data_IF_960065751351
#
_entry.id   IF_960065751351
#
_cell.length_a   1.000
_cell.length_b   1.000
_cell.length_c   1.000
_cell.angle_alpha   90.00
_cell.angle_beta   90.00
_cell.angle_gamma   90.00
#
_symmetry.space_group_name_H-M   'P 1'
#
loop_
_entity.id
_entity.type
_entity.pdbx_description
1 polymer ?
#
# COMPACT_ATOMS: atom_id res chain seq x y z
N UNK A 1 7.66 -7.56 -23.24
CA UNK A 1 6.91 -6.31 -24.09
C UNK A 1 6.90 -5.85 -25.24
N UNK A 2 5.99 -5.20 -25.64
CA UNK A 2 6.75 -4.44 -26.95
C UNK A 2 7.28 -3.39 -26.94
N UNK A 3 8.07 -2.52 -27.43
CA UNK A 3 8.22 -1.28 -27.32
C UNK A 3 6.76 -0.32 -27.89
N UNK A 4 6.92 0.38 -27.04
CA UNK A 4 5.86 2.09 -27.24
C UNK A 4 6.64 3.58 -27.67
N UNK A 5 5.74 4.06 -27.87
CA UNK A 5 6.44 5.88 -28.40
C UNK A 5 6.91 6.35 -26.80
N UNK A 6 7.81 6.63 -26.72
CA UNK A 6 8.28 7.58 -25.96
C UNK A 6 7.68 8.21 -24.84
N UNK A 7 7.43 8.12 -24.00
CA UNK A 7 6.71 9.36 -22.71
C UNK A 7 7.28 10.05 -22.29
N UNK A 8 7.08 11.37 -22.58
CA UNK A 8 8.07 12.71 -21.74
C UNK A 8 9.69 11.95 -22.03
N UNK A 9 10.02 11.26 -23.39
CA UNK A 9 11.29 11.62 -23.54
C UNK A 9 11.81 10.46 -23.16
N UNK A 10 10.76 9.30 -21.83
CA UNK A 10 11.44 7.95 -21.45
C UNK A 10 11.01 7.00 -22.04
N UNK A 11 11.32 5.98 -22.00
CA UNK A 11 11.14 4.72 -22.45
C UNK A 11 9.85 4.30 -21.74
N UNK A 12 9.24 3.72 -22.82
CA UNK A 12 7.30 2.79 -22.56
C UNK A 12 7.64 1.61 -23.32
N UNK A 13 7.13 0.68 -22.36
CA UNK A 13 6.44 -0.31 -23.25
C UNK A 13 4.98 -0.88 -22.67
N UNK A 14 4.50 -1.58 -24.13
CA UNK A 14 3.14 -1.93 -23.52
C UNK A 14 3.14 -3.55 -24.23
N UNK A 15 1.70 -3.86 -23.00
CA UNK A 15 1.66 -5.78 -23.28
C UNK A 15 0.44 -5.45 -23.01
N UNK A 16 -0.91 -5.53 -23.74
CA UNK A 16 -2.54 -6.02 -23.12
C UNK A 16 -2.61 -4.71 -23.28
N UNK A 17 -3.25 -4.59 -21.68
CA UNK A 17 -3.87 -3.47 -20.76
C UNK A 17 -2.38 -2.94 -19.77
N UNK A 18 -0.98 -3.39 -20.34
CA UNK A 18 -0.18 -3.05 -18.88
C UNK A 18 0.83 -2.03 -19.72
N UNK A 19 1.41 -0.78 -18.87
CA UNK A 19 2.52 -0.38 -19.27
C UNK A 19 3.72 -0.43 -18.58
N UNK A 20 4.65 -0.16 -19.23
CA UNK A 20 6.12 0.03 -18.12
C UNK A 20 6.71 1.09 -18.55
N UNK A 21 7.08 2.08 -17.79
CA UNK A 21 7.53 3.77 -18.13
C UNK A 21 8.75 3.64 -17.35
N UNK A 22 10.00 3.40 -18.20
CA UNK A 22 11.27 3.83 -17.26
C UNK A 22 12.13 5.50 -17.86
N UNK A 23 11.39 5.91 -16.32
CA UNK A 23 11.75 7.04 -16.23
C UNK A 23 13.31 7.14 -15.21
N UNK A 24 14.11 8.62 -15.74
CA UNK A 24 14.83 8.66 -14.88
C UNK A 24 14.38 9.31 -13.57
N UNK A 25 15.88 9.57 -12.59
CA UNK A 25 14.94 9.99 -11.09
C UNK A 25 14.47 9.42 -10.33
N UNK A 26 14.29 9.62 -8.91
CA UNK A 26 13.55 9.07 -8.06
C UNK A 26 12.12 9.48 -8.03
N UNK A 27 11.38 8.01 -8.21
CA UNK A 27 10.08 7.86 -7.83
C UNK A 27 9.40 8.87 -6.90
N UNK A 28 9.82 8.96 -5.54
CA UNK A 28 9.44 9.86 -4.85
C UNK A 28 9.52 11.40 -4.49
N UNK A 29 10.11 12.01 -5.93
CA UNK A 29 10.20 13.17 -6.17
C UNK A 29 9.08 13.27 -7.73
N UNK A 30 8.37 12.57 -7.89
CA UNK A 30 7.46 12.25 -9.09
C UNK A 30 5.82 12.04 -8.75
N UNK A 31 5.42 13.67 -8.48
CA UNK A 31 3.89 13.63 -8.19
C UNK A 31 2.99 13.78 -9.60
N UNK A 32 2.21 13.08 -9.66
CA UNK A 32 1.08 13.10 -10.54
C UNK A 32 1.72 12.38 -11.67
N UNK A 33 2.12 11.11 -11.68
CA UNK A 33 2.87 10.32 -13.01
C UNK A 33 1.32 9.82 -13.79
N UNK A 34 0.57 9.30 -13.17
CA UNK A 34 -0.90 9.07 -13.39
C UNK A 34 -1.38 9.87 -14.44
N UNK A 35 -1.83 11.13 -13.86
CA UNK A 35 -2.22 12.22 -14.92
C UNK A 35 -0.86 12.55 -16.21
N UNK A 36 0.08 12.94 -15.60
CA UNK A 36 0.80 12.99 -16.52
C UNK A 36 1.05 12.04 -17.81
N UNK A 37 1.14 10.91 -17.39
CA UNK A 37 0.35 9.52 -18.42
C UNK A 37 -0.64 9.86 -19.24
N UNK A 38 -1.63 10.34 -18.67
CA UNK A 38 -2.90 10.41 -18.83
C UNK A 38 -2.77 11.29 -20.16
N UNK A 39 -2.36 12.52 -19.78
CA UNK A 39 -2.07 13.65 -20.19
C UNK A 39 -1.65 13.76 -21.87
N UNK A 40 0.11 12.80 -21.87
CA UNK A 40 1.35 12.12 -22.71
C UNK A 40 -0.07 11.12 -23.93
N UNK A 41 -0.83 10.51 -23.15
CA UNK A 41 -1.23 9.34 -23.75
C UNK A 41 -2.14 9.11 -24.27
N UNK A 42 -3.28 9.78 -23.77
CA UNK A 42 -4.66 9.72 -23.49
C UNK A 42 -4.96 8.51 -23.28
N UNK A 43 -4.43 7.48 -22.39
CA UNK A 43 -4.78 6.61 -21.66
C UNK A 43 -4.82 6.87 -20.40
N UNK A 44 -6.53 6.35 -19.71
CA UNK A 44 -6.74 6.44 -18.15
C UNK A 44 -5.81 5.34 -17.54
N UNK A 45 -5.54 5.82 -16.25
CA UNK A 45 -4.29 4.81 -15.24
C UNK A 45 -5.01 4.28 -14.24
N UNK A 46 -5.23 3.03 -14.02
CA UNK A 46 -6.14 2.86 -13.40
C UNK A 46 -5.54 1.95 -12.44
N UNK A 47 -4.53 1.85 -11.46
CA UNK A 47 -2.92 1.76 -10.94
C UNK A 47 -1.84 2.07 -11.34
N UNK A 48 -0.82 2.04 -10.58
CA UNK A 48 0.55 2.46 -10.81
C UNK A 48 1.31 1.41 -9.69
N UNK A 49 2.31 0.74 -10.46
CA UNK A 49 2.86 -0.20 -9.40
C UNK A 49 4.54 -0.12 -9.46
N UNK A 50 4.93 0.90 -8.57
CA UNK A 50 6.29 1.29 -8.86
C UNK A 50 7.18 0.20 -8.21
N UNK A 51 8.09 0.19 -9.12
CA UNK A 51 9.50 -0.87 -9.21
C UNK A 51 10.36 -0.41 -8.85
N UNK A 52 10.61 -0.31 -7.04
CA UNK A 52 11.81 0.45 -6.35
C UNK A 52 12.74 -0.12 -5.40
N UNK A 53 13.97 0.62 -5.21
CA UNK A 53 14.66 -0.13 -4.10
C UNK A 53 14.46 0.64 -2.29
N UNK A 54 14.41 -0.30 -1.32
CA UNK A 54 13.65 -0.26 -0.01
C UNK A 54 15.41 0.53 0.61
N UNK A 55 14.92 1.03 1.20
CA UNK A 55 16.55 1.68 2.35
C UNK A 55 16.50 1.14 3.92
N UNK A 56 17.02 0.72 4.53
CA UNK A 56 16.86 0.44 6.49
C UNK A 56 18.43 0.03 6.70
N UNK A 57 17.92 0.96 7.97
CA UNK A 57 19.61 0.76 8.55
C UNK A 57 19.66 -0.62 9.23
N UNK A 58 18.66 -1.53 9.24
CA UNK A 58 18.96 -2.89 9.91
C UNK A 58 19.72 -3.55 8.84
N UNK A 59 20.31 -3.32 7.48
CA UNK A 59 20.86 -3.63 6.89
C UNK A 59 20.22 -5.41 6.16
N UNK A 60 19.33 -6.27 6.55
CA UNK A 60 17.83 -6.96 6.12
C UNK A 60 17.55 -6.62 4.81
N UNK A 61 18.31 -8.29 4.30
CA UNK A 61 17.50 -8.49 2.79
C UNK A 61 16.15 -8.62 2.79
N UNK A 62 15.42 -7.89 2.19
CA UNK A 62 13.67 -8.05 1.82
C UNK A 62 13.10 -7.51 1.13
N UNK A 63 12.70 -8.47 0.36
CA UNK A 63 10.93 -7.88 -0.42
C UNK A 63 10.11 -7.43 -0.30
N UNK A 64 9.53 -5.88 0.01
CA UNK A 64 8.90 -5.18 0.51
C UNK A 64 7.41 -4.50 -0.74
N UNK A 65 6.43 -4.53 0.01
CA UNK A 65 5.05 -3.81 -0.73
C UNK A 65 4.35 -3.03 0.49
N UNK A 66 3.95 -2.13 -0.12
CA UNK A 66 3.11 -0.78 0.73
C UNK A 66 2.62 0.13 -0.17
N UNK A 67 1.40 0.60 0.24
CA UNK A 67 0.61 1.93 -0.05
C UNK A 67 1.51 3.29 0.13
N UNK A 68 1.79 3.87 -0.67
CA UNK A 68 1.90 5.42 -0.43
C UNK A 68 1.26 6.06 0.04
N UNK A 69 1.61 7.48 0.78
CA UNK A 69 1.02 8.86 1.62
C UNK A 69 2.05 9.01 2.69
N UNK A 70 1.30 10.54 2.99
CA UNK A 70 2.09 10.77 4.20
C UNK A 70 1.22 11.45 5.13
N UNK A 71 -0.10 10.69 5.55
CA UNK A 71 -1.29 11.21 6.16
C UNK A 71 -1.37 12.14 7.72
N UNK A 72 -0.17 11.41 8.47
CA UNK A 72 0.33 12.24 9.35
C UNK A 72 1.01 13.12 9.65
N UNK A 73 1.05 13.71 8.54
CA UNK A 73 1.48 15.45 8.79
C UNK A 73 0.08 16.55 8.76
N UNK A 74 0.46 17.64 9.12
CA UNK A 74 0.01 18.73 8.84
C UNK A 74 -0.13 19.29 7.60
N UNK A 75 -1.73 19.61 6.60
CA UNK A 75 -1.36 19.85 5.40
C UNK A 75 -0.74 20.98 4.94
N UNK A 76 0.17 22.01 5.84
CA UNK A 76 1.38 22.52 5.49
C UNK A 76 2.69 22.58 5.90
N UNK A 77 2.73 21.10 5.99
CA UNK A 77 4.08 20.91 6.54
C UNK A 77 4.47 20.10 4.87
N UNK A 78 6.20 20.24 4.89
CA UNK A 78 6.69 19.72 3.74
C UNK A 78 7.25 18.13 4.23
N UNK A 79 6.71 17.36 3.12
CA UNK A 79 7.00 15.75 3.48
C UNK A 79 8.32 15.78 3.32
N UNK A 80 9.54 15.09 4.08
CA UNK A 80 10.87 14.95 3.72
C UNK A 80 10.97 13.96 2.68
N UNK A 81 10.43 12.89 2.03
CA UNK A 81 10.34 12.31 1.55
C UNK A 81 9.13 11.99 0.14
N UNK A 82 8.63 13.23 -0.15
CA UNK A 82 8.08 13.45 -1.21
C UNK A 82 6.44 12.93 -0.87
N UNK A 83 5.28 13.63 -1.76
CA UNK A 83 3.91 13.24 -1.95
C UNK A 83 3.26 14.63 -1.12
N UNK A 84 2.13 14.24 -0.69
CA UNK A 84 1.31 15.43 0.38
C UNK A 84 0.95 15.31 1.31
N UNK A 85 1.57 16.03 2.22
CA UNK A 85 1.21 16.17 3.46
C UNK A 85 -0.62 16.22 3.79
N UNK A 86 -0.84 15.25 5.31
CA UNK A 86 -2.03 14.82 5.53
C UNK A 86 -3.06 14.22 4.39
N UNK A 87 -2.40 13.50 3.75
CA UNK A 87 -2.97 12.62 2.59
C UNK A 87 -2.34 11.38 1.87
N UNK A 88 -3.65 10.55 1.61
CA UNK A 88 -2.67 9.48 1.24
C UNK A 88 -3.26 9.14 -0.15
N UNK A 89 -2.74 8.57 -1.38
CA UNK A 89 -2.72 8.54 -2.37
C UNK A 89 -3.93 7.35 -2.45
N UNK A 90 -5.11 6.36 -3.04
CA UNK A 90 -5.45 5.05 -2.94
C UNK A 90 -4.68 4.21 -2.95
N UNK A 91 -4.53 3.41 -2.07
CA UNK A 91 -3.99 2.14 -2.40
C UNK A 91 -4.25 1.27 -3.17
N UNK A 92 -3.66 0.60 -4.31
CA UNK A 92 -3.31 -0.35 -5.37
C UNK A 92 -4.21 -1.32 -5.01
N UNK A 93 -5.63 -1.68 -5.64
CA UNK A 93 -7.38 -2.24 -5.34
C UNK A 93 -6.29 -4.10 -5.08
N UNK A 94 -5.25 -4.10 -5.72
CA UNK A 94 -4.35 -5.57 -5.60
C UNK A 94 -3.26 -5.87 -4.77
N UNK A 95 -3.33 -4.97 -3.60
CA UNK A 95 -1.81 -5.27 -2.94
C UNK A 95 -2.10 -6.46 -1.82
N UNK A 96 -3.45 -6.53 -1.48
CA UNK A 96 -3.56 -8.01 -0.70
C UNK A 96 -3.16 -9.25 -1.73
N UNK A 97 -3.51 -9.07 -2.93
CA UNK A 97 -3.47 -10.11 -3.90
C UNK A 97 -1.62 -10.43 -4.54
N UNK A 98 -0.92 -9.27 -4.55
CA UNK A 98 0.52 -8.80 -4.58
C UNK A 98 1.50 -9.74 -3.12
N UNK A 99 0.60 -9.43 -2.08
CA UNK A 99 0.98 -9.70 -1.03
C UNK A 99 1.34 -11.08 -0.95
N UNK A 100 -0.31 -11.91 -1.18
CA UNK A 100 -0.41 -13.41 -1.16
C UNK A 100 0.52 -13.54 -2.64
N UNK A 101 0.49 -13.27 -3.42
CA UNK A 101 1.56 -13.77 -4.39
C UNK A 101 2.97 -13.72 -3.77
N UNK A 102 3.65 -12.85 -3.08
CA UNK A 102 4.97 -12.44 -2.92
C UNK A 102 5.07 -14.18 -1.97
N UNK A 103 4.13 -14.22 -1.08
CA UNK A 103 4.39 -15.30 -0.06
C UNK A 103 4.68 -16.48 -0.75
N UNK A 104 3.96 -17.04 -1.86
CA UNK A 104 4.45 -18.12 -2.59
C UNK A 104 5.62 -18.16 -2.83
N UNK A 105 6.44 -17.27 -3.20
CA UNK A 105 8.40 -17.21 -3.11
C UNK A 105 8.98 -16.49 -1.73
N UNK A 106 8.09 -16.99 -0.70
CA UNK A 106 8.81 -16.25 0.46
C UNK A 106 10.39 -17.25 1.23
N UNK A 107 9.77 -18.78 -0.08
CA UNK A 107 11.00 -19.61 0.50
C UNK A 107 11.62 -19.99 -1.30
N UNK A 108 11.82 -18.86 -1.87
CA UNK A 108 12.44 -19.38 -3.28
C UNK A 108 14.25 -19.34 -3.34
N UNK A 109 14.37 -20.04 -3.82
CA UNK A 109 15.43 -21.29 -3.85
C UNK A 109 16.62 -19.81 -4.42
N UNK A 110 15.96 -18.32 -5.32
CA UNK A 110 16.67 -17.61 -5.96
C UNK A 110 17.04 -15.92 -5.17
N UNK A 111 16.52 -16.45 -3.52
CA UNK A 111 16.26 -15.51 -2.55
C UNK A 111 16.45 -15.95 -1.26
N UNK A 112 17.51 -17.03 -0.94
CA UNK A 112 17.60 -17.50 0.67
C UNK A 112 17.71 -16.72 1.54
N UNK A 113 18.11 -15.66 1.29
CA UNK A 113 18.54 -14.78 2.38
C UNK A 113 17.17 -13.49 2.43
N UNK A 114 16.51 -13.21 1.88
CA UNK A 114 15.69 -12.35 1.37
C UNK A 114 14.33 -12.77 2.59
N UNK A 115 14.22 -11.85 3.58
CA UNK A 115 12.50 -12.14 3.97
C UNK A 115 11.55 -11.42 2.90
N UNK A 116 10.32 -11.18 2.94
CA UNK A 116 9.31 -10.93 2.51
C UNK A 116 8.26 -10.62 3.73
N UNK A 117 7.70 -9.02 3.03
CA UNK A 117 7.27 -8.39 4.42
C UNK A 117 6.07 -7.16 3.38
N UNK A 118 4.95 -6.91 3.86
CA UNK A 118 4.46 -5.17 4.08
C UNK A 118 4.92 -4.52 5.06
N UNK A 119 4.96 -3.38 4.00
CA UNK A 119 5.44 -2.00 5.49
C UNK A 119 4.52 -1.21 5.34
N UNK A 120 4.13 -0.54 6.25
CA UNK A 120 3.14 0.76 6.68
C UNK A 120 2.90 1.91 5.55
N UNK A 121 1.83 3.00 5.10
CA UNK A 121 1.72 3.68 4.16
C UNK A 121 2.88 4.69 4.74
N UNK A 122 4.19 4.96 3.93
CA UNK A 122 4.65 5.95 3.90
C UNK A 122 5.23 6.31 2.66
N UNK A 123 6.12 7.78 2.93
CA UNK A 123 6.49 8.68 1.99
C UNK A 123 5.60 8.76 0.48
N UNK A 124 5.95 9.34 -0.30
CA UNK A 124 5.14 9.81 -1.39
C UNK A 124 5.29 9.00 -2.40
N UNK A 125 5.21 8.95 -3.96
CA UNK A 125 4.90 10.41 -4.46
C UNK A 125 3.02 10.63 -3.95
N UNK A 126 2.94 11.93 -4.43
CA UNK A 126 1.59 12.23 -4.77
C UNK A 126 0.71 11.59 -6.00
N UNK A 127 -0.06 11.04 -6.35
CA UNK A 127 -1.25 10.81 -7.17
C UNK A 127 -2.74 10.35 -6.89
N UNK A 128 -3.48 10.67 -8.36
CA UNK A 128 -4.86 10.21 -8.16
C UNK A 128 -5.19 8.71 -8.23
N UNK A 129 -4.85 8.24 -9.85
CA UNK A 129 -4.87 6.64 -9.46
C UNK A 129 -4.31 5.85 -8.30
N UNK A 130 -5.07 4.92 -7.80
CA UNK A 130 -4.39 3.53 -6.95
C UNK A 130 -2.85 3.41 -7.03
N UNK A 131 -2.26 2.91 -6.18
CA UNK A 131 -0.68 2.96 -6.11
C UNK A 131 0.28 1.82 -5.08
N UNK A 132 0.84 0.96 -5.18
CA UNK A 132 1.42 0.43 -4.35
C UNK A 132 3.56 0.00 -4.95
N UNK A 133 3.85 0.39 -3.94
CA UNK A 133 5.65 0.34 -3.97
C UNK A 133 5.70 -1.48 -3.95
N UNK A 134 6.85 -1.81 -4.58
CA UNK A 134 7.39 -3.38 -4.81
C UNK A 134 8.72 -3.06 -5.12
N UNK A 135 9.10 -3.46 -3.73
CA UNK A 135 10.55 -2.68 -3.22
C UNK A 135 11.53 -4.19 -3.17
N UNK A 136 13.20 -3.79 -3.41
CA UNK A 136 14.33 -4.71 -2.92
C UNK A 136 14.78 -4.02 -1.94
N UNK A 137 15.37 -4.67 -0.94
CA UNK A 137 16.06 -4.10 0.23
C UNK A 137 17.18 -4.73 0.90
N UNK A 138 17.36 -4.10 1.54
CA UNK A 138 17.79 -3.03 2.51
C UNK A 138 19.10 -2.30 1.77
N UNK A 139 19.67 -2.26 1.30
CA UNK A 139 21.18 -1.68 0.70
C UNK A 139 21.78 -2.53 -0.42
N UNK A 140 22.43 -0.63 -0.80
CA UNK A 140 23.08 -1.14 -2.19
C UNK A 140 23.66 -2.66 -2.87
N UNK A 141 23.98 -3.52 -1.70
CA UNK A 141 24.58 -5.25 -2.20
C UNK A 141 23.10 -5.59 -2.57
N UNK A 142 22.27 -5.42 -2.32
CA UNK A 142 20.41 -6.09 -2.42
C UNK A 142 20.20 -5.56 -3.49
N UNK A 143 20.10 -3.99 -4.06
CA UNK A 143 19.11 -3.37 -4.72
C UNK A 143 19.21 -3.82 -6.50
N UNK A 144 20.40 -4.27 -6.81
CA UNK A 144 20.90 -5.35 -7.84
C UNK A 144 20.36 -6.28 -7.93
N UNK A 145 20.29 -7.15 -6.82
CA UNK A 145 19.92 -8.98 -6.97
C UNK A 145 19.35 -8.97 -8.32
N UNK A 146 19.61 -10.53 -8.82
CA UNK A 146 18.62 -10.29 -10.00
C UNK A 146 17.86 -11.49 -9.42
N UNK A 147 17.94 -12.35 -8.92
CA UNK A 147 16.83 -13.75 -8.24
C UNK A 147 15.61 -12.74 -7.50
N UNK A 148 15.98 -11.49 -6.63
CA UNK A 148 15.15 -10.90 -6.17
C UNK A 148 14.21 -10.02 -7.74
N UNK A 149 14.75 -9.97 -8.23
CA UNK A 149 14.06 -9.05 -9.43
C UNK A 149 13.30 -9.74 -10.48
N UNK A 150 14.07 -11.07 -10.92
CA UNK A 150 13.08 -12.11 -11.14
C UNK A 150 11.46 -12.53 -10.44
N UNK A 151 11.97 -12.32 -9.00
CA UNK A 151 10.91 -13.13 -8.42
C UNK A 151 9.65 -12.09 -8.19
N UNK A 152 10.02 -10.64 -8.27
CA UNK A 152 9.18 -9.78 -8.58
C UNK A 152 8.45 -9.80 -10.07
N UNK A 153 9.08 -10.40 -10.93
CA UNK A 153 9.31 -10.04 -12.45
C UNK A 153 7.79 -11.38 -12.12
N UNK A 154 7.78 -12.62 -12.07
CA UNK A 154 7.02 -13.70 -11.46
C UNK A 154 5.25 -13.52 -10.64
N UNK A 155 6.22 -12.49 -9.87
CA UNK A 155 4.65 -12.35 -9.01
C UNK A 155 3.64 -10.99 -9.94
N UNK A 156 4.91 -10.04 -10.58
CA UNK A 156 3.71 -9.23 -11.27
C UNK A 156 2.95 -10.28 -12.63
N UNK A 157 3.97 -11.27 -12.88
CA UNK A 157 3.39 -11.77 -14.35
C UNK A 157 2.08 -12.74 -13.66
N UNK A 158 2.06 -13.17 -12.55
CA UNK A 158 0.71 -14.20 -11.88
C UNK A 158 -0.15 -12.98 -11.65
N UNK A 159 0.46 -11.61 -11.24
CA UNK A 159 -0.98 -10.71 -10.51
C UNK A 159 -1.65 -9.81 -11.79
N UNK A 160 -0.98 -9.57 -13.04
CA UNK A 160 -1.19 -8.95 -13.95
C UNK A 160 -1.58 -9.86 -15.14
N UNK A 161 -1.36 -11.48 -15.24
CA UNK A 161 -1.81 -12.24 -16.45
C UNK A 161 -3.19 -11.93 -17.45
N UNK A 162 -3.94 -11.98 -16.46
CA UNK A 162 -5.62 -11.03 -17.87
C UNK A 162 -5.17 -9.76 -17.84
N UNK A 163 -4.64 -8.94 -17.29
CA UNK A 163 -4.43 -7.45 -18.34
C UNK A 163 -3.51 -7.75 -18.93
N UNK A 164 -2.03 -8.54 -18.63
CA UNK A 164 -1.24 -8.82 -20.31
C UNK A 164 -1.24 -9.42 -21.13
N UNK A 165 -2.35 -9.76 -21.14
CA UNK A 165 -3.47 -11.00 -22.63
C UNK A 165 -4.65 -9.89 -23.08
N UNK A 166 -5.15 -8.91 -22.72
CA UNK A 166 -5.86 -7.98 -23.31
C UNK A 166 -7.19 -8.22 -22.79
N UNK A 167 -6.91 -8.89 -21.56
CA UNK A 167 -8.31 -9.71 -20.88
C UNK A 167 -9.17 -8.51 -19.90
N UNK A 168 -10.28 -8.33 -19.47
CA UNK A 168 -10.93 -7.34 -18.77
C UNK A 168 -11.30 -8.04 -17.29
N UNK A 169 -10.51 -7.73 -16.22
CA UNK A 169 -10.50 -8.32 -15.27
C UNK A 169 -12.38 -8.50 -14.40
N UNK A 170 -12.58 -10.12 -13.36
CA UNK A 170 -13.47 -9.91 -13.21
C UNK A 170 -13.48 -8.87 -11.39
N UNK A 171 -14.47 -8.04 -11.16
CA UNK A 171 -14.65 -7.60 -10.54
C UNK A 171 -14.68 -8.83 -8.94
N UNK A 172 -13.97 -8.59 -7.98
CA UNK A 172 -14.19 -9.52 -6.80
C UNK A 172 -15.65 -9.22 -6.32
N UNK A 173 -16.60 -10.15 -5.44
CA UNK A 173 -17.52 -10.04 -4.79
C UNK A 173 -17.92 -9.30 -3.99
N UNK A 174 -18.66 -7.75 -4.15
CA UNK A 174 -18.48 -6.75 -3.33
C UNK A 174 -18.83 -7.08 -1.71
N UNK A 175 -19.46 -7.77 -1.44
CA UNK A 175 -19.56 -8.14 0.06
C UNK A 175 -18.10 -8.28 0.42
N UNK A 176 -17.00 -8.82 0.36
CA UNK A 176 -15.99 -8.64 0.98
C UNK A 176 -15.32 -7.43 0.95
N UNK A 177 -15.13 -6.99 2.82
CA UNK A 177 -14.47 -5.56 3.37
C UNK A 177 -13.14 -5.26 2.94
N UNK A 178 -13.06 -4.04 2.85
CA UNK A 178 -11.41 -3.96 2.46
C UNK A 178 -11.02 -3.59 4.41
N UNK A 179 -9.98 -4.12 4.44
CA UNK A 179 -9.30 -4.16 5.41
C UNK A 179 -8.47 -2.71 6.06
N UNK A 180 -8.25 -2.05 6.51
CA UNK A 180 -7.24 -1.50 7.23
C UNK A 180 -6.88 -1.69 8.77
N UNK A 181 -5.65 -1.63 8.89
CA UNK A 181 -4.75 -1.95 9.89
C UNK A 181 -4.44 -0.58 10.45
N UNK A 182 -4.39 -0.42 11.68
CA UNK A 182 -3.94 0.39 12.92
C UNK A 182 -3.11 0.13 13.68
N UNK A 183 -1.78 0.58 13.90
CA UNK A 183 -1.00 0.11 15.07
C UNK A 183 0.18 -0.85 14.70
N UNK A 184 1.20 -1.05 15.64
CA UNK A 184 2.48 -1.73 15.49
C UNK A 184 3.38 -0.98 15.07
N UNK A 185 4.78 -2.15 14.19
CA UNK A 185 5.63 -1.46 13.83
C UNK A 185 5.71 -1.20 12.28
N UNK A 186 6.51 -0.29 11.74
CA UNK A 186 6.70 -0.69 10.64
C UNK A 186 6.62 -1.58 8.88
N UNK A 187 6.90 -2.74 9.97
CA UNK A 187 6.54 -4.00 9.02
C UNK A 187 5.13 -4.81 8.75
N UNK A 188 4.18 -3.95 9.41
CA UNK A 188 2.47 -4.14 9.40
C UNK A 188 2.25 -5.71 9.91
N UNK A 189 2.49 -6.70 11.09
CA UNK A 189 3.02 -7.58 11.33
C UNK A 189 1.20 -8.15 11.27
N UNK A 190 0.48 -7.52 11.79
CA UNK A 190 -1.19 -7.71 11.96
C UNK A 190 -1.96 -7.32 10.27
N UNK A 191 -1.24 -6.55 9.57
CA UNK A 191 -1.92 -6.92 8.11
C UNK A 191 -1.11 -8.14 7.27
N UNK A 192 0.09 -8.44 7.44
CA UNK A 192 0.38 -9.42 7.41
C UNK A 192 0.08 -10.69 6.93
N UNK A 193 -0.02 -10.88 8.36
CA UNK A 193 -1.17 -11.84 8.59
C UNK A 193 -2.47 -11.99 8.75
N UNK A 194 -3.36 -11.03 8.40
CA UNK A 194 -4.82 -10.79 8.25
C UNK A 194 -4.98 -10.82 6.42
N UNK A 195 -4.08 -10.34 5.47
CA UNK A 195 -4.28 -10.07 4.17
C UNK A 195 -3.51 -11.51 3.67
N UNK A 196 -2.97 -11.98 4.67
CA UNK A 196 -2.66 -13.38 3.72
C UNK A 196 -3.67 -14.44 3.53
N UNK A 197 -4.98 -14.00 4.22
CA UNK A 197 -6.41 -14.43 3.94
C UNK A 197 -6.86 -14.80 2.49
N UNK A 198 -7.31 -15.93 2.07
CA UNK A 198 -7.67 -15.99 0.39
C UNK A 198 -8.93 -14.99 0.43
N UNK A 199 -9.16 -14.71 -0.30
CA UNK A 199 -10.20 -13.22 -1.01
C UNK A 199 -9.50 -11.77 0.07
N UNK A 200 -8.88 -11.97 1.20
CA UNK A 200 -8.84 -10.61 1.57
C UNK A 200 -8.53 -8.92 0.75
N UNK A 201 -8.77 -8.16 0.50
CA UNK A 201 -8.90 -7.05 0.62
C UNK A 201 -7.98 -6.47 1.62
N UNK A 202 -7.22 -5.18 1.18
CA UNK A 202 -6.39 -4.75 2.21
C UNK A 202 -5.75 -2.93 1.63
N UNK A 203 -6.62 -1.91 2.22
CA UNK A 203 -6.34 -0.68 2.11
C UNK A 203 -4.86 -0.40 2.82
N UNK A 204 -4.97 0.74 3.62
CA UNK A 204 -3.90 1.65 3.75
C UNK A 204 -3.69 0.90 5.50
N UNK A 205 -2.65 0.86 5.82
CA UNK A 205 -1.66 0.33 6.90
C UNK A 205 -1.61 1.48 7.83
N UNK A 206 -1.28 2.25 8.86
CA UNK A 206 -0.65 2.53 9.91
C UNK A 206 -0.33 2.54 10.86
N UNK A 207 1.40 2.60 11.32
CA UNK A 207 1.72 2.66 12.16
C UNK A 207 1.90 2.98 13.22
N UNK A 208 2.34 3.13 14.78
CA UNK A 208 1.96 3.65 15.51
C UNK A 208 2.51 5.39 15.16
N UNK A 209 3.82 5.52 14.90
CA UNK A 209 4.56 6.80 14.32
C UNK A 209 3.58 7.48 13.16
N UNK A 210 2.84 7.29 12.32
CA UNK A 210 1.62 7.73 11.43
C UNK A 210 1.07 8.08 12.17
N UNK A 211 0.31 7.57 13.77
CA UNK A 211 -1.04 8.29 14.63
C UNK A 211 -0.35 8.94 16.07
N UNK A 212 0.22 9.75 15.67
CA UNK A 212 0.76 11.06 16.27
C UNK A 212 -0.97 11.36 17.89
N UNK A 213 -0.63 10.58 18.40
CA UNK A 213 -1.12 11.06 19.69
C UNK A 213 -1.21 12.37 20.69
N UNK A 214 -1.65 13.39 20.68
CA UNK A 214 -0.84 14.34 21.74
C UNK A 214 -2.60 14.39 22.87
N UNK A 215 -2.21 13.93 24.05
CA UNK A 215 -2.92 14.41 25.45
C UNK A 215 -3.15 15.50 26.21
N UNK A 216 -3.54 16.54 26.47
CA UNK A 216 -3.57 17.50 27.30
C UNK A 216 -3.89 17.03 28.98
N UNK A 217 -3.53 18.27 29.64
CA UNK A 217 -3.43 18.32 30.96
C UNK A 217 -4.38 17.98 31.71
N UNK A 218 -5.79 18.43 30.67
CA UNK A 218 -7.32 18.29 31.24
C UNK A 218 -7.57 17.12 30.58
N UNK A 219 -7.10 16.37 29.57
CA UNK A 219 -7.33 14.96 29.61
C UNK A 219 -8.28 14.82 27.84
N UNK A 220 -7.82 15.85 27.33
CA UNK A 220 -8.78 16.06 26.06
C UNK A 220 -7.61 15.44 25.03
N UNK A 221 -8.03 14.18 24.28
CA UNK A 221 -7.18 13.98 23.08
C UNK A 221 -7.02 14.48 21.97
N UNK A 222 -6.09 15.30 21.27
CA UNK A 222 -5.86 15.74 20.24
C UNK A 222 -4.57 15.09 19.20
N UNK A 223 -3.93 16.10 18.28
CA UNK A 223 -2.95 15.45 17.50
C UNK A 223 -3.79 14.93 16.35
N UNK A 224 -2.90 14.41 15.37
CA UNK A 224 -2.96 13.92 14.11
C UNK A 224 -3.60 12.62 13.74
N UNK A 225 -3.65 11.65 14.76
CA UNK A 225 -3.97 10.84 14.72
C UNK A 225 -5.15 10.36 13.72
N UNK A 226 -6.58 11.66 14.73
CA UNK A 226 -7.57 11.06 13.72
C UNK A 226 -7.84 11.53 12.17
N UNK A 227 -6.88 12.77 11.94
CA UNK A 227 -7.22 13.08 10.27
C UNK A 227 -6.28 11.87 9.61
N UNK A 228 -4.93 11.16 10.32
CA UNK A 228 -4.42 10.20 9.49
C UNK A 228 -4.86 8.90 9.39
N UNK A 229 -6.26 8.80 10.21
CA UNK A 229 -6.82 7.66 10.07
C UNK A 229 -8.32 7.68 9.15
N UNK A 230 -8.71 9.00 9.32
CA UNK A 230 -9.46 9.59 8.16
C UNK A 230 -8.88 9.52 6.49
N UNK A 231 -7.95 10.26 6.25
CA UNK A 231 -7.54 9.77 4.97
C UNK A 231 -6.85 8.53 4.85
N UNK A 232 -6.45 7.28 5.67
CA UNK A 232 -6.58 6.48 5.29
C UNK A 232 -7.42 5.27 5.07
N UNK A 233 -9.00 5.77 5.30
CA UNK A 233 -10.24 5.07 5.13
C UNK A 233 -10.47 5.75 4.24
N UNK A 234 -10.48 6.78 3.90
CA UNK A 234 -11.51 7.48 2.85
C UNK A 234 -10.63 7.29 1.33
N UNK A 235 -9.16 7.16 1.43
CA UNK A 235 -8.52 6.50 0.42
C UNK A 235 -8.03 4.97 -0.25
N UNK A 236 -8.59 4.38 0.87
CA UNK A 236 -9.08 2.78 1.02
C UNK A 236 -10.49 2.60 0.59
N UNK A 237 -11.56 3.26 0.65
CA UNK A 237 -12.88 3.19 0.07
C UNK A 237 -12.53 3.87 -1.45
N UNK A 238 -11.53 4.50 -1.29
CA UNK A 238 -11.67 4.96 -3.62
C UNK A 238 -11.42 4.31 -3.78
N UNK A 239 -10.10 3.04 -3.63
CA UNK A 239 -9.76 2.35 -4.33
C UNK A 239 -10.46 0.84 -4.20
N UNK A 240 -11.92 1.02 -3.64
CA UNK A 240 -12.63 -0.35 -3.54
C UNK A 240 -13.95 0.51 -3.79
N UNK A 241 -14.13 0.99 -4.84
CA UNK A 241 -16.06 1.71 -4.77
C UNK A 241 -16.55 0.34 -4.30
N UNK A 242 -17.91 0.67 -3.44
CA UNK A 242 -19.12 -0.30 -3.30
C UNK A 242 -18.63 -0.88 -2.28
N UNK A 243 -17.19 -1.18 -1.66
CA UNK A 243 -17.19 -1.95 -0.45
C UNK A 243 -17.16 -1.30 0.82
N UNK A 244 -17.38 -2.21 1.67
CA UNK A 244 -17.17 -1.28 3.21
C UNK A 244 -15.81 -1.48 3.59
N UNK A 245 -15.69 -0.67 4.46
CA UNK A 245 -14.19 -0.70 5.31
C UNK A 245 -14.13 -1.40 6.54
N UNK A 246 -13.22 -2.30 7.07
CA UNK A 246 -13.16 -2.43 8.14
C UNK A 246 -11.96 -2.20 8.74
N UNK A 247 -11.70 -2.00 10.67
CA UNK A 247 -10.40 -1.77 10.70
C UNK A 247 -9.92 -2.41 12.10
N UNK A 248 -8.31 -3.00 11.65
CA UNK A 248 -8.39 -3.93 13.13
C UNK A 248 -7.27 -3.39 13.26
N UNK A 249 -7.17 -3.31 14.93
CA UNK A 249 -6.25 -2.73 15.54
C UNK A 249 -5.20 -3.58 16.55
N UNK A 250 -4.08 -3.27 16.43
CA UNK A 250 -3.36 -3.86 17.17
C UNK A 250 -3.09 -3.35 18.77
N UNK A 251 -3.94 -3.65 19.63
CA UNK A 251 -4.22 -3.65 20.79
C UNK A 251 -3.27 -3.00 21.88
N UNK A 252 -2.28 -3.96 21.29
CA UNK A 252 -1.31 -3.69 22.56
C UNK A 252 -0.15 -2.84 22.00
N UNK A 253 -0.37 -2.45 21.01
CA UNK A 253 0.42 -1.73 20.76
C UNK A 253 -0.02 -0.26 21.37
N UNK A 254 -1.31 0.47 21.83
CA UNK A 254 -1.34 1.62 22.07
C UNK A 254 -1.82 1.46 23.56
N UNK A 255 -2.06 2.74 23.96
CA UNK A 255 -2.51 3.31 25.28
C UNK A 255 -3.84 3.09 25.64
N UNK A 256 -4.37 3.14 27.01
CA UNK A 256 -5.97 2.63 27.20
C UNK A 256 -6.33 3.79 26.63
N UNK A 257 -5.94 5.15 26.85
CA UNK A 257 -6.79 6.13 26.11
C UNK A 257 -6.57 6.41 24.97
N UNK A 258 -5.69 5.95 24.27
CA UNK A 258 -5.61 6.08 22.57
C UNK A 258 -6.30 4.89 22.07
N UNK A 259 -6.41 3.51 22.78
CA UNK A 259 -7.19 2.79 22.21
C UNK A 259 -8.91 3.55 22.15
N UNK A 260 -9.29 3.65 23.45
CA UNK A 260 -10.39 4.66 23.62
C UNK A 260 -11.05 5.53 22.48
N UNK A 261 -9.79 6.67 22.39
CA UNK A 261 -9.92 7.39 21.49
C UNK A 261 -10.22 7.18 19.47
N UNK A 262 -9.22 6.04 19.35
CA UNK A 262 -9.54 5.23 17.91
C UNK A 262 -11.04 4.19 18.12
N UNK A 263 -11.20 4.08 18.73
CA UNK A 263 -12.84 3.25 19.28
C UNK A 263 -13.97 4.03 18.87
N UNK A 264 -13.90 5.31 19.78
CA UNK A 264 -15.11 6.34 19.74
C UNK A 264 -14.95 7.19 18.28
N UNK A 265 -13.62 7.54 17.86
CA UNK A 265 -13.62 8.12 16.47
C UNK A 265 -14.53 7.06 15.59
N UNK A 266 -13.89 5.99 15.31
CA UNK A 266 -14.21 4.71 14.33
C UNK A 266 -15.73 4.53 14.36
N UNK A 267 -16.15 4.61 15.72
CA UNK A 267 -17.79 3.97 15.74
C UNK A 267 -18.52 5.41 15.32
N UNK A 268 -18.30 6.87 15.54
CA UNK A 268 -18.68 7.93 15.07
C UNK A 268 -18.93 8.19 13.41
N UNK A 269 -18.16 7.29 12.88
CA UNK A 269 -18.30 7.01 11.39
C UNK A 269 -18.81 5.71 10.67
N UNK A 270 -19.25 5.28 11.87
CA UNK A 270 -20.07 3.72 11.44
C UNK A 270 -18.72 2.77 10.94
N UNK A 271 -17.88 2.36 11.21
CA UNK A 271 -16.10 2.05 10.67
C UNK A 271 -16.39 0.68 11.74
N UNK A 272 -16.75 -0.26 10.99
CA UNK A 272 -16.60 -1.58 12.45
C UNK A 272 -15.37 -1.76 12.61
N UNK A 273 -14.82 -2.41 13.96
CA UNK A 273 -13.43 -2.53 14.53
C UNK A 273 -13.17 -4.24 14.82
N UNK A 274 -12.49 -4.82 13.71
CA UNK A 274 -12.67 -6.28 13.55
C UNK A 274 -11.48 -7.30 14.45
N UNK A 275 -11.63 -8.10 14.49
CA UNK A 275 -10.06 -9.17 15.01
C UNK A 275 -9.82 -9.80 14.17
N UNK A 276 -8.65 -10.64 13.87
CA UNK A 276 -8.05 -11.73 13.24
C UNK A 276 -9.70 -12.86 12.81
N UNK A 277 -10.19 -13.00 14.03
CA UNK A 277 -11.23 -14.14 13.64
C UNK A 277 -12.24 -13.83 12.76
N UNK A 278 -13.07 -12.69 13.51
CA UNK A 278 -14.26 -12.05 12.84
C UNK A 278 -13.88 -11.46 11.01
N UNK A 279 -12.38 -11.11 10.80
CA UNK A 279 -11.99 -11.13 9.36
C UNK A 279 -12.00 -12.46 8.70
N UNK A 280 -11.82 -13.70 9.79
CA UNK A 280 -11.82 -15.13 8.66
C UNK A 280 -13.21 -15.19 8.01
N UNK A 281 -14.16 -14.90 9.57
CA UNK A 281 -15.51 -14.83 9.17
C UNK A 281 -16.15 -14.53 7.90
N UNK A 282 -15.63 -13.25 8.16
CA UNK A 282 -15.98 -12.06 6.12
C UNK A 282 -15.60 -12.80 5.52
N UNK A 283 -14.45 -13.23 5.46
CA UNK A 283 -14.01 -13.99 4.31
C UNK A 283 -15.00 -15.35 3.92
N UNK A 284 -15.18 -16.14 4.73
CA UNK A 284 -16.04 -17.34 4.11
C UNK A 284 -17.12 -17.30 4.32
N UNK A 285 -17.68 -15.84 5.01
CA UNK A 285 -19.69 -15.59 4.46
C UNK A 285 -20.23 -14.83 3.53
N UNK A 286 -18.57 -14.58 2.47
CA UNK A 286 -18.82 -13.56 1.34
C UNK A 286 -18.85 -14.71 0.06
#
# INVERSE_FOLDING_TARGET
MLPSHPVEGALAYARGQVRLWCRPGFHLDQDRLDERWSAATGEAVEDVLFLSKHAAASGRPCLTVHPIGVPHLHPDEAPPYGGRAGGAPPPSPRLARIWRALLRHANDVRIPEFEVSLEVTHHGPWQQAPAAFLEVGSTADTWGHSGAAEVWADVLLDVLNEELRGEVRQAAPPDVPVLVTLGGGHYAPRANHMASESRALLGHMLANHSLPFVRNDAGEVDGRWSQAVDAAIEASRAAHPQRSVVVSLDRKSFRGWERKALFDHLEARGIEVIDSAAHRALLEGA
#
